data_IF_967958941977
#
_entry.id   IF_967958941977
#
_cell.length_a   1.000
_cell.length_b   1.000
_cell.length_c   1.000
_cell.angle_alpha   90.00
_cell.angle_beta   90.00
_cell.angle_gamma   90.00
#
_symmetry.space_group_name_H-M   'P 1'
#
loop_
_entity.id
_entity.type
_entity.pdbx_description
1 polymer ?
#
# COMPACT_ATOMS: atom_id res chain seq x y z
N UNK A 1 4.78 -22.85 22.53
CA UNK A 1 3.86 -23.49 23.79
C UNK A 1 4.73 -24.00 24.75
N UNK A 2 4.70 -25.64 24.10
CA UNK A 2 5.22 -26.66 25.00
C UNK A 2 6.71 -26.33 26.27
N UNK A 3 7.46 -25.23 25.47
CA UNK A 3 8.85 -24.91 25.44
C UNK A 3 8.95 -23.82 27.07
N UNK A 4 7.44 -23.47 27.16
CA UNK A 4 7.80 -22.12 28.35
C UNK A 4 6.63 -22.55 29.43
N UNK A 5 5.93 -23.78 29.02
CA UNK A 5 5.26 -24.49 29.85
C UNK A 5 6.24 -25.57 30.86
N UNK A 6 7.33 -26.22 29.91
CA UNK A 6 8.41 -27.17 30.26
C UNK A 6 9.27 -26.19 31.72
N UNK A 7 9.91 -25.16 31.04
CA UNK A 7 10.38 -24.35 32.12
C UNK A 7 9.95 -23.58 32.94
N UNK A 8 8.40 -23.64 32.71
CA UNK A 8 7.22 -23.33 34.21
C UNK A 8 7.43 -24.28 35.16
N UNK A 9 7.32 -25.54 34.39
CA UNK A 9 7.59 -26.86 35.17
C UNK A 9 8.73 -27.27 35.54
N UNK A 10 10.11 -27.38 35.56
CA UNK A 10 11.31 -27.14 35.83
C UNK A 10 11.33 -26.05 37.10
N UNK A 11 11.16 -25.06 36.98
CA UNK A 11 11.21 -24.17 37.95
C UNK A 11 10.20 -24.22 39.11
N UNK A 12 9.08 -24.97 38.71
CA UNK A 12 8.45 -25.23 40.14
C UNK A 12 8.61 -26.46 41.13
N UNK A 13 10.01 -27.09 40.50
CA UNK A 13 10.95 -28.01 41.49
C UNK A 13 11.94 -27.63 42.20
N UNK A 14 12.22 -26.49 41.78
CA UNK A 14 13.13 -25.66 42.75
C UNK A 14 12.41 -24.74 43.28
N UNK A 15 11.32 -24.15 43.31
CA UNK A 15 10.94 -23.07 44.13
C UNK A 15 9.19 -24.06 44.19
N UNK A 16 8.99 -25.01 45.14
CA UNK A 16 8.18 -25.61 45.58
C UNK A 16 7.16 -24.74 45.83
N UNK A 17 6.77 -23.74 46.62
CA UNK A 17 5.89 -22.37 47.08
C UNK A 17 5.31 -21.77 45.61
N UNK A 18 5.84 -21.50 44.41
CA UNK A 18 5.29 -20.97 43.28
C UNK A 18 4.71 -21.25 42.46
N UNK A 19 3.66 -21.07 41.89
CA UNK A 19 2.36 -21.76 41.11
C UNK A 19 3.22 -21.25 39.41
N UNK A 20 4.65 -21.52 39.12
CA UNK A 20 5.39 -21.29 38.04
C UNK A 20 4.63 -21.42 36.91
N UNK A 21 4.47 -23.04 36.37
CA UNK A 21 3.46 -23.42 35.63
C UNK A 21 2.75 -22.75 34.73
N UNK A 22 1.82 -22.11 35.36
CA UNK A 22 0.48 -21.14 35.08
C UNK A 22 1.39 -19.37 34.30
N UNK A 23 2.53 -19.66 34.88
CA UNK A 23 3.42 -18.06 34.50
C UNK A 23 4.08 -18.16 32.64
N UNK A 24 4.53 -19.54 33.22
CA UNK A 24 4.77 -20.30 31.50
C UNK A 24 4.00 -20.15 30.87
N UNK A 25 2.90 -20.60 31.16
CA UNK A 25 2.15 -20.53 30.06
C UNK A 25 1.50 -19.48 29.67
N UNK A 26 0.90 -18.47 31.01
CA UNK A 26 0.42 -17.45 30.54
C UNK A 26 1.84 -16.39 29.60
N UNK A 27 2.90 -16.60 29.83
CA UNK A 27 3.85 -16.18 29.29
C UNK A 27 4.14 -16.45 27.47
N UNK A 28 4.12 -17.81 27.63
CA UNK A 28 3.96 -18.25 26.22
C UNK A 28 2.52 -18.19 25.49
N UNK A 29 1.43 -17.85 25.73
CA UNK A 29 0.20 -17.22 25.51
C UNK A 29 0.56 -15.97 25.08
N UNK A 30 0.91 -15.26 25.79
CA UNK A 30 1.48 -13.51 25.33
C UNK A 30 2.12 -13.17 24.15
N UNK A 31 3.53 -14.55 24.44
CA UNK A 31 4.29 -14.13 23.29
C UNK A 31 3.54 -15.16 21.84
N UNK A 32 2.94 -15.67 21.78
CA UNK A 32 1.97 -15.80 20.58
C UNK A 32 0.77 -15.14 19.87
N UNK A 33 0.21 -14.35 21.31
CA UNK A 33 -0.55 -13.49 20.76
C UNK A 33 0.32 -12.21 20.33
N UNK A 34 0.95 -11.55 20.83
CA UNK A 34 2.24 -10.38 19.97
C UNK A 34 2.73 -11.17 18.22
N UNK A 35 3.35 -12.20 18.43
CA UNK A 35 3.67 -12.84 17.84
C UNK A 35 2.59 -12.89 16.46
N UNK A 36 1.25 -13.84 16.68
CA UNK A 36 0.32 -13.61 15.40
C UNK A 36 -0.04 -12.00 15.00
N UNK A 37 -0.14 -10.96 15.81
CA UNK A 37 -0.53 -9.77 15.63
C UNK A 37 0.23 -9.11 14.96
N UNK A 38 1.69 -9.50 15.03
CA UNK A 38 2.70 -8.57 14.36
C UNK A 38 2.74 -9.30 13.23
N UNK A 39 2.13 -10.46 12.60
CA UNK A 39 2.11 -10.85 11.43
C UNK A 39 1.47 -10.21 10.08
N UNK A 40 0.19 -9.84 10.82
CA UNK A 40 -0.85 -8.79 9.95
C UNK A 40 -0.67 -7.35 9.83
N UNK A 41 0.72 -6.69 10.80
CA UNK A 41 1.01 -4.83 10.30
C UNK A 41 0.86 -4.51 9.91
N UNK A 42 1.24 -5.32 7.88
CA UNK A 42 1.84 -4.81 7.14
C UNK A 42 1.00 -4.71 5.89
N UNK A 43 -0.31 -5.40 6.23
CA UNK A 43 -1.98 -5.32 5.12
C UNK A 43 -2.76 -4.57 5.23
N UNK A 44 -3.12 -3.59 4.44
CA UNK A 44 -4.40 -3.07 4.80
C UNK A 44 -5.78 -3.96 4.57
N UNK A 45 -6.70 -4.34 5.91
CA UNK A 45 -7.21 -5.16 5.69
C UNK A 45 -8.58 -5.24 4.81
N UNK A 46 -9.16 -3.46 4.19
CA UNK A 46 -9.96 -3.68 2.83
C UNK A 46 -9.44 -4.29 1.55
N UNK A 47 -8.79 -3.71 1.00
CA UNK A 47 -7.79 -3.74 -0.35
C UNK A 47 -7.08 -5.34 -0.01
N UNK A 48 -6.21 -5.77 0.93
CA UNK A 48 -5.30 -7.15 1.52
C UNK A 48 -4.17 -6.34 0.34
N UNK A 49 -3.73 -5.53 0.00
CA UNK A 49 -2.97 -5.11 -0.40
C UNK A 49 -1.93 -4.63 0.99
N UNK A 50 -0.45 -4.18 0.34
CA UNK A 50 0.03 -3.36 1.68
C UNK A 50 -0.21 -2.44 2.31
N UNK A 51 -0.38 -2.28 3.35
CA UNK A 51 -0.75 -0.92 4.02
C UNK A 51 0.82 0.01 4.11
N UNK A 52 0.14 1.46 4.69
CA UNK A 52 1.25 2.08 4.22
C UNK A 52 2.67 2.32 4.82
N UNK A 53 3.22 1.16 6.15
CA UNK A 53 4.12 0.76 6.66
C UNK A 53 4.55 -0.65 6.36
N UNK A 54 3.83 -1.52 5.50
CA UNK A 54 4.40 -2.56 4.50
C UNK A 54 5.35 -2.00 3.03
N UNK A 55 4.00 -0.71 2.77
CA UNK A 55 5.40 -0.18 1.48
C UNK A 55 6.16 0.37 2.05
N UNK A 56 6.48 1.25 3.38
CA UNK A 56 7.82 2.00 3.78
C UNK A 56 8.84 1.14 4.25
N UNK A 57 8.40 -0.25 4.67
CA UNK A 57 9.55 -1.06 4.83
C UNK A 57 9.99 -2.01 3.41
N UNK A 58 9.01 -1.88 2.14
CA UNK A 58 9.66 -2.45 1.27
C UNK A 58 10.57 -1.33 0.24
N UNK A 59 9.99 -0.03 0.14
CA UNK A 59 10.70 0.78 -0.21
C UNK A 59 12.14 1.01 0.10
N UNK A 60 12.41 1.45 1.40
CA UNK A 60 13.61 1.15 1.79
C UNK A 60 14.36 0.02 1.91
N UNK A 61 14.08 -1.23 1.33
CA UNK A 61 14.50 -2.95 0.88
C UNK A 61 15.22 -2.09 -0.43
N UNK A 62 13.66 -1.55 -1.26
CA UNK A 62 14.46 -1.45 -2.97
C UNK A 62 15.30 -0.22 -2.62
N UNK A 63 15.64 0.65 -1.99
CA UNK A 63 16.32 1.97 -2.03
C UNK A 63 17.81 1.15 -1.88
N UNK A 64 17.58 0.14 -0.48
CA UNK A 64 19.21 -0.14 -0.01
C UNK A 64 19.84 -1.33 -1.03
N UNK A 65 18.33 -1.98 -1.75
CA UNK A 65 19.04 -3.07 -3.19
C UNK A 65 19.59 -2.32 -4.33
N UNK A 66 18.94 -1.10 -4.46
CA UNK A 66 18.97 -0.03 -5.60
C UNK A 66 20.52 0.55 -5.21
N UNK A 67 20.85 0.99 -4.80
CA UNK A 67 22.39 1.57 -3.76
C UNK A 67 23.24 0.18 -4.02
N UNK A 68 22.97 -0.83 -3.60
CA UNK A 68 24.21 -2.22 -3.20
C UNK A 68 23.94 -2.89 -5.06
N UNK A 69 23.13 -3.02 -5.64
CA UNK A 69 23.24 -3.63 -7.07
C UNK A 69 23.14 -2.91 -7.83
N UNK A 70 23.41 -1.14 -7.89
CA UNK A 70 23.30 -0.21 -9.15
C UNK A 70 22.05 -0.52 -10.30
N UNK A 71 20.76 -1.15 -9.87
CA UNK A 71 20.21 -1.06 -10.30
C UNK A 71 18.98 -0.09 -10.12
N UNK A 72 18.68 0.40 -10.90
CA UNK A 72 16.93 1.59 -10.30
C UNK A 72 15.94 0.88 -10.25
N UNK A 73 14.96 1.41 -9.80
CA UNK A 73 13.43 1.21 -9.48
C UNK A 73 12.58 2.00 -9.98
N UNK A 74 11.45 1.53 -10.58
CA UNK A 74 10.29 2.69 -10.28
C UNK A 74 9.57 2.70 -9.30
N UNK A 75 8.87 4.04 -8.60
CA UNK A 75 8.02 3.93 -8.29
C UNK A 75 6.85 5.10 -8.03
N UNK A 76 5.44 4.63 -7.97
CA UNK A 76 4.30 5.66 -8.35
C UNK A 76 3.12 5.94 -7.49
N UNK A 77 2.68 6.84 -6.84
CA UNK A 77 1.88 7.40 -5.93
C UNK A 77 0.77 7.91 -6.69
N UNK A 78 -0.55 7.26 -6.09
CA UNK A 78 -1.85 7.23 -6.98
C UNK A 78 -2.80 7.71 -6.05
N UNK A 79 -3.86 8.92 -6.68
CA UNK A 79 -5.00 8.86 -5.98
C UNK A 79 -6.30 9.01 -6.78
N UNK A 80 -7.37 8.52 -6.11
CA UNK A 80 -8.57 8.21 -6.94
C UNK A 80 -9.45 8.77 -7.07
N UNK A 81 -9.38 10.25 -7.79
CA UNK A 81 -10.21 11.27 -7.90
C UNK A 81 -11.44 11.36 -7.74
N UNK A 82 -11.58 12.25 -7.31
CA UNK A 82 -13.18 11.90 -7.03
C UNK A 82 -14.06 11.15 -5.85
N UNK A 83 -12.82 9.97 -5.11
CA UNK A 83 -13.44 9.23 -4.66
C UNK A 83 -14.74 9.77 -3.22
N UNK A 84 -14.60 10.97 -2.86
CA UNK A 84 -16.18 11.10 -1.98
C UNK A 84 -17.17 11.45 -2.55
N UNK A 85 -17.38 11.58 -4.01
CA UNK A 85 -18.65 11.63 -4.73
C UNK A 85 -19.00 10.34 -4.70
N UNK A 86 -17.95 9.23 -4.86
CA UNK A 86 -18.98 7.91 -4.49
C UNK A 86 -19.75 7.36 -3.13
N UNK A 87 -18.71 7.98 -2.19
CA UNK A 87 -19.18 7.40 -1.16
C UNK A 87 -20.46 8.70 -0.93
N UNK A 88 -20.58 9.69 -0.75
CA UNK A 88 -21.18 11.22 -0.91
C UNK A 88 -22.90 10.26 -1.73
N UNK A 89 -22.61 10.00 -2.57
CA UNK A 89 -24.20 8.94 -3.60
C UNK A 89 -24.17 7.63 -3.23
N UNK A 90 -23.36 7.22 -3.36
CA UNK A 90 -23.73 5.13 -3.22
C UNK A 90 -23.52 4.80 -1.89
N UNK A 91 -22.86 5.74 -0.74
CA UNK A 91 -22.34 5.04 0.70
C UNK A 91 -21.59 4.72 0.51
N UNK A 92 -20.39 4.46 1.62
CA UNK A 92 -19.35 4.00 1.99
C UNK A 92 -19.26 2.19 1.80
N UNK A 93 -20.07 1.92 1.63
CA UNK A 93 -20.01 0.27 1.08
C UNK A 93 -19.62 0.18 -0.75
N UNK A 94 -19.73 1.54 -1.17
CA UNK A 94 -19.79 1.66 -2.53
C UNK A 94 -18.15 2.20 -2.66
N UNK A 95 -17.85 2.64 -1.80
CA UNK A 95 -16.81 3.48 -1.46
C UNK A 95 -15.71 2.51 -1.40
N UNK A 96 -15.84 1.28 -0.29
CA UNK A 96 -14.91 0.15 0.06
C UNK A 96 -14.62 -0.77 -1.47
N UNK A 97 -16.08 -1.16 -2.06
CA UNK A 97 -15.38 -1.78 -3.17
C UNK A 97 -14.46 -0.70 -4.55
N UNK A 98 -14.94 0.00 -4.61
CA UNK A 98 -13.78 1.14 -5.27
C UNK A 98 -12.33 1.02 -4.81
N UNK A 99 -12.25 1.34 -3.39
CA UNK A 99 -10.87 1.03 -3.14
C UNK A 99 -10.66 -0.70 -3.32
N UNK A 100 -11.45 -1.69 -2.98
CA UNK A 100 -11.01 -3.36 -3.92
C UNK A 100 -10.61 -3.33 -5.05
N UNK A 101 -11.45 -3.02 -5.71
CA UNK A 101 -11.73 -2.65 -7.30
C UNK A 101 -10.41 -2.17 -7.74
N UNK A 102 -9.48 -1.78 -7.31
CA UNK A 102 -8.44 -0.28 -7.61
C UNK A 102 -7.60 -1.24 -7.19
N UNK A 103 -7.41 -1.94 -5.88
CA UNK A 103 -6.30 -2.64 -5.49
C UNK A 103 -5.83 -3.49 -6.55
N UNK A 104 -7.30 -4.59 -7.15
CA UNK A 104 -7.50 -5.31 -7.48
C UNK A 104 -7.03 -5.17 -9.55
N UNK A 105 -7.16 -4.08 -9.58
CA UNK A 105 -6.69 -3.46 -10.81
C UNK A 105 -5.10 -3.13 -10.56
N UNK A 106 -4.84 -2.70 -9.75
CA UNK A 106 -3.37 -2.47 -10.15
C UNK A 106 -2.77 -4.04 -9.39
N UNK A 107 -2.72 -4.92 -8.67
CA UNK A 107 -2.57 -6.29 -8.86
C UNK A 107 -2.42 -6.97 -10.33
N UNK A 108 -3.37 -6.67 -10.98
CA UNK A 108 -3.35 -6.97 -12.14
C UNK A 108 -2.53 -5.96 -13.27
N UNK A 109 -2.57 -5.35 -13.10
CA UNK A 109 -1.83 -4.48 -14.19
C UNK A 109 -0.52 -4.74 -13.66
N UNK A 110 0.43 -5.16 -12.72
CA UNK A 110 1.61 -5.04 -12.79
C UNK A 110 2.05 -6.23 -12.12
N UNK A 111 3.74 -6.32 -12.76
CA UNK A 111 4.56 -8.33 -12.40
C UNK A 111 4.00 -8.33 -10.93
N UNK A 112 4.31 -9.74 -10.59
CA UNK A 112 4.11 -10.30 -9.42
C UNK A 112 5.25 -10.27 -8.49
N UNK A 113 6.41 -9.47 -9.09
CA UNK A 113 7.40 -8.94 -8.32
C UNK A 113 7.63 -7.59 -7.70
N UNK A 114 6.54 -6.87 -8.30
CA UNK A 114 5.74 -5.34 -7.84
C UNK A 114 4.96 -5.34 -6.24
N UNK A 115 5.27 -4.17 -5.67
CA UNK A 115 4.93 -4.20 -4.28
C UNK A 115 4.05 -3.14 -4.11
N UNK A 116 2.42 -3.55 -4.09
CA UNK A 116 1.18 -2.54 -4.24
C UNK A 116 0.80 -2.33 -2.97
N UNK A 117 0.39 -1.08 -2.42
CA UNK A 117 0.11 -1.17 -1.12
C UNK A 117 -0.84 0.54 -1.32
N UNK A 118 -1.68 0.64 -0.30
CA UNK A 118 -3.08 1.52 0.02
C UNK A 118 -2.27 2.59 0.85
N UNK A 119 -1.79 3.83 0.92
CA UNK A 119 -0.77 4.66 1.65
C UNK A 119 -1.53 5.33 2.27
N UNK A 120 -2.69 5.93 1.74
CA UNK A 120 -4.26 6.69 2.64
C UNK A 120 -5.50 6.67 1.94
N UNK A 121 -6.04 6.79 2.12
CA UNK A 121 -8.34 6.50 2.43
C UNK A 121 -8.20 6.13 0.71
N UNK A 122 -7.71 7.25 -0.23
CA UNK A 122 -8.03 6.80 -1.45
C UNK A 122 -6.79 6.35 -2.07
N UNK A 123 -5.23 6.66 -1.63
CA UNK A 123 -3.96 6.85 -2.22
C UNK A 123 -3.90 5.41 -2.23
N UNK A 124 -2.92 5.13 -3.06
CA UNK A 124 -2.12 4.16 -3.48
C UNK A 124 -0.48 4.65 -3.92
N UNK A 125 0.32 3.33 -3.36
CA UNK A 125 1.89 3.10 -3.93
C UNK A 125 2.06 1.72 -4.78
N UNK A 126 2.81 1.91 -5.85
CA UNK A 126 3.60 0.88 -6.02
C UNK A 126 4.89 1.02 -6.28
N UNK A 127 5.59 0.09 -5.84
CA UNK A 127 6.97 0.23 -6.23
C UNK A 127 7.42 -1.30 -7.49
N UNK A 128 8.19 -1.12 -8.62
CA UNK A 128 8.35 -1.90 -9.12
C UNK A 128 9.71 -2.06 -10.15
N UNK A 129 10.26 -2.87 -10.38
CA UNK A 129 11.72 -2.81 -10.62
C UNK A 129 11.88 -2.98 -12.58
N UNK A 130 12.90 -2.31 -12.69
CA UNK A 130 13.64 -2.26 -14.11
C UNK A 130 12.29 -2.05 -15.57
N UNK A 131 11.56 -0.89 -14.61
CA UNK A 131 10.29 -0.48 -15.80
C UNK A 131 10.99 0.61 -16.56
N UNK A 132 10.57 0.93 -17.89
CA UNK A 132 11.07 2.28 -18.23
C UNK A 132 10.31 2.74 -18.40
N UNK A 133 9.87 4.60 -18.51
CA UNK A 133 8.96 5.80 -18.44
C UNK A 133 7.77 5.04 -19.51
N UNK A 134 8.18 4.70 -20.54
CA UNK A 134 7.24 4.44 -21.67
C UNK A 134 6.50 3.50 -20.93
N UNK A 135 6.81 2.31 -20.33
CA UNK A 135 5.97 1.18 -20.08
C UNK A 135 5.18 1.76 -19.04
N UNK A 136 5.88 2.20 -18.05
CA UNK A 136 4.80 3.54 -16.70
C UNK A 136 3.80 4.07 -17.13
N UNK A 137 4.43 4.34 -18.44
CA UNK A 137 2.90 5.78 -19.19
C UNK A 137 1.70 4.74 -19.60
N UNK A 138 2.44 3.17 -20.17
CA UNK A 138 1.49 2.47 -20.80
C UNK A 138 0.70 1.74 -19.94
N UNK A 139 1.48 1.20 -18.61
CA UNK A 139 0.84 0.28 -17.55
C UNK A 139 -0.30 1.77 -16.53
N UNK A 140 -0.37 2.75 -16.62
CA UNK A 140 -0.89 3.59 -16.28
C UNK A 140 -2.02 3.73 -17.08
N UNK A 141 -1.63 3.99 -18.12
CA UNK A 141 -3.10 4.28 -19.11
C UNK A 141 -3.84 2.57 -19.39
N UNK A 142 -3.45 1.71 -19.31
CA UNK A 142 -4.01 0.16 -18.97
C UNK A 142 -4.52 0.48 -17.22
N UNK A 143 -4.16 0.98 -16.73
CA UNK A 143 -4.98 0.93 -15.06
C UNK A 143 -6.59 1.86 -15.54
N UNK A 144 -5.92 3.38 -16.37
CA UNK A 144 -7.31 4.06 -16.63
C UNK A 144 -8.44 3.44 -17.16
N UNK A 145 -7.59 2.83 -18.32
CA UNK A 145 -8.99 2.42 -18.89
C UNK A 145 -9.54 1.29 -18.02
N UNK A 146 -9.14 0.39 -17.12
CA UNK A 146 -9.59 -0.79 -16.42
C UNK A 146 -10.68 0.00 -15.73
N UNK A 147 -10.42 1.39 -15.07
CA UNK A 147 -11.24 2.10 -13.51
C UNK A 147 -12.38 2.54 -14.63
N UNK A 148 -12.15 3.23 -15.59
CA UNK A 148 -13.10 3.62 -16.47
C UNK A 148 -14.30 2.99 -16.89
N UNK A 149 -14.03 2.18 -17.46
CA UNK A 149 -15.07 0.51 -17.74
C UNK A 149 -15.61 -0.04 -16.12
N UNK A 150 -15.06 0.23 -14.95
CA UNK A 150 -15.84 -0.39 -13.92
C UNK A 150 -16.31 1.32 -13.75
N UNK A 151 -16.20 2.27 -13.62
CA UNK A 151 -16.55 3.15 -13.69
C UNK A 151 -18.07 3.18 -14.21
N UNK A 152 -18.08 3.38 -15.65
CA UNK A 152 -19.04 3.09 -16.51
C UNK A 152 -20.09 2.41 -16.15
N UNK A 153 -19.56 0.93 -15.67
CA UNK A 153 -20.64 -0.22 -15.67
C UNK A 153 -20.87 -0.21 -13.85
N UNK A 154 -20.40 0.51 -13.26
CA UNK A 154 -21.20 1.29 -11.82
C UNK A 154 -21.95 2.13 -12.00
N UNK A 155 -22.05 3.22 -12.68
CA UNK A 155 -22.79 4.47 -13.02
C UNK A 155 -21.75 5.60 -12.16
N UNK A 156 -21.13 5.40 -12.23
CA UNK A 156 -20.32 6.42 -11.18
C UNK A 156 -19.67 7.62 -11.84
N UNK A 157 -20.10 8.65 -11.23
CA UNK A 157 -19.46 10.02 -12.05
C UNK A 157 -18.42 9.64 -13.05
N UNK A 158 -18.71 10.29 -13.77
CA UNK A 158 -17.44 10.14 -15.45
C UNK A 158 -15.98 11.09 -15.10
N UNK A 159 -15.74 11.92 -13.46
CA UNK A 159 -14.77 12.51 -13.73
C UNK A 159 -13.89 11.89 -12.55
N UNK A 160 -14.71 10.32 -11.88
CA UNK A 160 -13.43 9.17 -11.13
C UNK A 160 -12.59 9.12 -12.17
N UNK A 161 -11.66 9.45 -11.84
CA UNK A 161 -10.06 8.85 -12.43
C UNK A 161 -9.29 8.49 -11.17
N UNK A 162 -8.02 8.43 -11.87
CA UNK A 162 -6.25 8.39 -10.66
C UNK A 162 -5.62 9.68 -11.09
N UNK A 163 -5.47 10.19 -10.04
CA UNK A 163 -3.99 11.43 -10.53
C UNK A 163 -2.49 10.61 -10.32
N UNK A 164 -2.13 10.67 -10.64
CA UNK A 164 -0.58 9.74 -10.77
C UNK A 164 0.68 10.64 -10.51
N UNK A 165 1.39 9.83 -9.67
CA UNK A 165 2.84 10.90 -9.48
C UNK A 165 4.50 9.88 -9.94
N UNK A 166 4.96 10.01 -10.40
CA UNK A 166 5.90 8.39 -10.76
C UNK A 166 7.39 8.85 -11.11
N UNK A 167 8.18 8.33 -10.42
CA UNK A 167 9.61 8.33 -10.79
C UNK A 167 10.42 7.42 -10.46
N UNK A 168 11.67 7.45 -11.52
CA UNK A 168 12.47 6.23 -11.26
C UNK A 168 13.67 6.98 -10.21
N UNK A 169 13.79 5.95 -9.16
CA UNK A 169 15.10 5.95 -8.30
C UNK A 169 16.16 5.94 -9.05
N UNK A 170 17.03 6.72 -9.45
CA UNK A 170 18.55 6.34 -9.50
C UNK A 170 19.47 5.86 -8.45
N UNK A 171 19.68 5.02 -8.91
CA UNK A 171 21.15 4.01 -7.75
C UNK A 171 21.80 4.82 -6.94
N UNK A 172 22.30 5.50 -8.00
CA UNK A 172 23.47 6.71 -7.45
C UNK A 172 23.09 8.00 -6.86
N UNK A 173 21.94 8.20 -6.48
CA UNK A 173 21.53 9.39 -6.32
C UNK A 173 21.32 9.86 -4.93
N UNK A 174 21.59 8.43 -3.84
CA UNK A 174 21.30 8.55 -2.34
C UNK A 174 20.49 9.25 -1.70
N UNK A 175 19.27 9.38 -2.59
CA UNK A 175 18.15 10.18 -1.93
C UNK A 175 17.34 8.95 -0.79
N UNK A 176 17.04 10.34 0.08
CA UNK A 176 16.51 9.25 1.42
C UNK A 176 15.32 8.94 1.15
N UNK A 177 14.20 8.12 2.01
CA UNK A 177 12.91 7.04 1.28
C UNK A 177 11.86 8.39 1.18
N UNK A 178 11.92 8.93 2.54
CA UNK A 178 10.98 10.55 2.49
C UNK A 178 11.20 11.45 1.51
N UNK A 179 12.11 11.83 1.02
CA UNK A 179 12.65 12.58 -0.48
C UNK A 179 12.14 12.38 -1.81
N UNK A 180 12.34 11.02 -1.81
CA UNK A 180 11.78 10.46 -2.85
C UNK A 180 10.16 10.01 -2.89
N UNK A 181 9.57 9.89 -1.43
CA UNK A 181 8.06 10.06 -1.67
C UNK A 181 7.68 11.28 -1.39
N UNK A 182 8.25 12.52 -1.35
CA UNK A 182 7.92 14.01 -1.78
C UNK A 182 8.03 14.11 -3.19
N UNK A 183 8.76 13.65 -3.72
CA UNK A 183 8.86 13.77 -5.35
C UNK A 183 7.76 13.40 -5.95
N UNK A 184 7.20 12.12 -5.46
CA UNK A 184 6.19 11.40 -6.07
C UNK A 184 4.73 11.98 -5.66
N UNK A 185 4.79 12.86 -4.42
CA UNK A 185 3.70 12.97 -4.07
C UNK A 185 3.25 14.42 -4.55
N UNK A 186 4.57 15.49 -4.74
CA UNK A 186 4.28 16.78 -5.55
C UNK A 186 3.97 16.12 -7.08
N UNK A 187 4.12 15.17 -7.48
CA UNK A 187 4.35 15.01 -9.14
C UNK A 187 2.58 14.38 -9.37
N UNK A 188 2.46 13.71 -8.05
CA UNK A 188 0.62 13.27 -8.19
C UNK A 188 -0.26 14.59 -7.92
N UNK A 189 -0.16 15.76 -7.31
CA UNK A 189 -0.77 16.69 -7.15
C UNK A 189 -0.70 17.95 -7.76
N UNK A 190 0.48 17.90 -8.91
CA UNK A 190 0.57 18.18 -9.91
C UNK A 190 -0.46 18.27 -11.34
N UNK A 191 -0.54 16.96 -11.33
CA UNK A 191 -1.75 16.00 -11.79
C UNK A 191 -3.43 16.27 -11.68
N UNK A 192 -2.97 16.07 -10.14
CA UNK A 192 -4.66 16.18 -9.60
C UNK A 192 -5.18 17.97 -9.36
N UNK A 193 -4.32 18.56 -9.65
CA UNK A 193 -4.75 19.97 -10.19
C UNK A 193 -4.96 20.51 -11.32
N UNK A 194 -4.25 19.55 -12.15
CA UNK A 194 -4.66 20.08 -14.07
C UNK A 194 -6.10 19.12 -13.99
N UNK A 195 -6.06 18.12 -13.71
CA UNK A 195 -7.52 17.39 -13.62
C UNK A 195 -8.89 18.11 -13.23
N UNK A 196 -8.48 18.62 -12.31
CA UNK A 196 -9.39 19.74 -11.46
C UNK A 196 -9.55 21.02 -12.09
N UNK A 197 -8.53 21.37 -12.95
CA UNK A 197 -9.01 22.88 -13.57
C UNK A 197 -9.70 22.38 -15.08
N UNK A 198 -9.29 21.24 -15.56
CA UNK A 198 -9.62 21.40 -16.86
C UNK A 198 -11.56 20.51 -16.53
N UNK A 199 -11.79 19.87 -15.22
CA UNK A 199 -13.25 19.64 -15.37
C UNK A 199 -13.92 21.35 -14.60
N UNK A 200 -13.51 22.04 -14.31
CA UNK A 200 -13.76 23.59 -14.24
C UNK A 200 -14.29 24.34 -15.70
N UNK A 201 -13.37 24.12 -15.94
CA UNK A 201 -13.63 24.71 -17.45
C UNK A 201 -14.75 24.17 -18.75
N UNK A 202 -14.83 22.65 -18.57
CA UNK A 202 -16.13 22.03 -18.99
C UNK A 202 -17.21 22.45 -18.31
N UNK A 203 -17.53 22.72 -17.30
CA UNK A 203 -18.48 23.05 -16.43
C UNK A 203 -19.37 24.94 -16.71
N UNK A 204 -17.89 25.62 -16.86
CA UNK A 204 -18.54 27.03 -17.39
C UNK A 204 -18.35 27.30 -19.72
N UNK A 205 -18.65 26.13 -19.76
CA UNK A 205 -18.63 25.97 -21.65
C UNK A 205 -19.93 26.00 -21.62
#
# INVERSE_FOLDING_TARGET
>A
LPLFSLLGAICQVFFYNMDTTYAGISLGCLVLFFFFQSNDVNIDYLSGVLNRRGIDIKLDEMIKNSQSSGKNFAAIMMDLDNFKTINDTFGHEEGDKAIKQMADILTNSFDEDASIGRFGGDEFFVITDNVSKIELDMIINEVREKLAHIRDKRGWDKNVDISCGYSIYVSTSNMAREEFAEILDALMYNEKEEHHKNMEQLVDA
#
